data_IF_891901576785
#
_entry.id   IF_891901576785
#
_cell.length_a   1.000
_cell.length_b   1.000
_cell.length_c   1.000
_cell.angle_alpha   90.00
_cell.angle_beta   90.00
_cell.angle_gamma   90.00
#
_symmetry.space_group_name_H-M   'P 1'
#
loop_
_entity.id
_entity.type
_entity.pdbx_description
1 polymer ?
#
# COMPACT_ATOMS: atom_id res chain seq x y z
N UNK A 1 11.12 -13.57 -8.71
CA UNK A 1 10.38 -14.77 -7.75
C UNK A 1 8.90 -15.06 -7.84
N UNK A 2 8.21 -16.41 -7.38
CA UNK A 2 7.36 -16.34 -7.60
C UNK A 2 6.29 -16.07 -6.68
N UNK A 3 6.54 -15.73 -5.65
CA UNK A 3 5.97 -15.55 -4.55
C UNK A 3 5.59 -13.91 -4.62
N UNK A 4 3.61 -14.00 -4.32
CA UNK A 4 3.08 -12.51 -4.21
C UNK A 4 1.63 -12.70 -4.38
N UNK A 5 1.29 -11.29 -4.54
CA UNK A 5 -0.79 -11.41 -4.59
C UNK A 5 -1.02 -10.74 -5.62
N UNK A 6 -2.52 -11.50 -6.09
CA UNK A 6 -3.65 -10.88 -6.96
C UNK A 6 -4.21 -9.92 -6.31
N UNK A 7 -4.61 -9.30 -6.85
CA UNK A 7 -5.74 -7.84 -6.40
C UNK A 7 -5.71 -6.53 -7.05
N UNK A 8 -6.82 -5.67 -6.97
CA UNK A 8 -7.03 -4.39 -7.37
C UNK A 8 -6.10 -3.42 -6.66
N UNK A 9 -5.15 -2.22 -7.29
CA UNK A 9 -4.83 -1.20 -6.34
C UNK A 9 -4.74 0.29 -7.16
N UNK A 10 -4.58 1.09 -6.27
CA UNK A 10 -4.56 2.69 -5.79
C UNK A 10 -3.40 3.22 -5.86
N UNK A 11 -2.27 3.79 -6.24
CA UNK A 11 -1.28 4.54 -5.87
C UNK A 11 -1.95 5.89 -5.68
N UNK A 12 -1.46 6.52 -4.61
CA UNK A 12 -2.03 7.84 -4.17
C UNK A 12 -0.76 8.18 -3.82
N UNK A 13 -0.82 10.05 -4.25
CA UNK A 13 0.08 10.82 -3.98
C UNK A 13 0.52 10.75 -2.73
N UNK A 14 -0.44 11.16 -1.72
CA UNK A 14 0.16 10.72 -0.05
C UNK A 14 0.85 9.74 0.46
N UNK A 15 1.89 9.86 -0.32
CA UNK A 15 3.20 8.66 -0.30
C UNK A 15 4.37 8.74 0.50
N UNK A 16 5.76 8.01 0.69
CA UNK A 16 6.90 8.47 1.26
C UNK A 16 8.11 9.53 0.13
N UNK A 17 8.22 10.49 1.00
CA UNK A 17 9.34 11.41 0.32
C UNK A 17 10.77 10.14 1.08
N UNK A 18 11.79 10.24 0.74
CA UNK A 18 13.37 9.49 0.72
C UNK A 18 14.47 10.37 0.60
N UNK A 19 15.22 10.85 1.49
CA UNK A 19 16.41 11.36 1.09
C UNK A 19 17.62 10.82 2.20
N UNK A 20 18.78 10.19 0.98
CA UNK A 20 19.93 9.64 1.71
C UNK A 20 21.43 10.44 1.70
N UNK A 21 22.24 10.01 2.23
CA UNK A 21 23.45 11.19 2.42
C UNK A 21 24.34 10.23 3.28
N UNK A 22 25.68 9.64 2.56
CA UNK A 22 26.74 9.20 3.25
C UNK A 22 27.20 9.91 4.07
N UNK A 23 27.41 8.87 5.47
CA UNK A 23 27.89 9.21 6.78
C UNK A 23 28.83 8.42 7.37
N UNK A 24 29.47 8.60 8.16
CA UNK A 24 30.32 7.91 9.20
C UNK A 24 29.84 6.73 9.91
N UNK A 25 28.03 7.39 10.21
CA UNK A 25 27.04 6.17 11.01
C UNK A 25 26.04 6.15 10.59
N UNK A 26 25.12 5.41 10.98
CA UNK A 26 23.86 5.30 10.55
C UNK A 26 23.06 6.13 11.58
N UNK A 27 22.28 6.81 10.52
CA UNK A 27 21.15 7.83 11.03
C UNK A 27 19.73 7.82 10.41
N UNK A 28 18.98 6.71 11.11
CA UNK A 28 17.51 6.53 10.10
C UNK A 28 16.51 7.07 10.74
N UNK A 29 15.70 8.37 10.51
CA UNK A 29 14.55 8.80 11.11
C UNK A 29 13.38 8.75 9.66
N UNK A 30 12.00 8.71 10.73
CA UNK A 30 11.01 8.57 9.23
C UNK A 30 9.95 10.40 10.56
N UNK A 31 9.72 10.95 9.64
CA UNK A 31 9.28 12.33 10.32
C UNK A 31 9.82 12.94 11.33
N UNK A 32 11.03 12.82 10.88
CA UNK A 32 12.27 13.57 11.73
C UNK A 32 12.22 12.71 12.99
N UNK A 33 11.79 11.74 13.66
CA UNK A 33 11.85 10.98 14.48
C UNK A 33 13.23 9.47 14.72
N UNK A 34 13.80 9.52 15.04
CA UNK A 34 15.20 7.95 14.99
C UNK A 34 14.28 6.64 14.86
N UNK A 35 14.41 5.73 13.99
CA UNK A 35 13.77 4.63 13.74
C UNK A 35 15.14 3.65 14.28
N UNK A 36 14.61 2.50 14.74
CA UNK A 36 15.86 1.46 14.66
C UNK A 36 15.00 -0.03 13.84
N UNK A 37 15.59 -1.06 13.88
CA UNK A 37 15.50 -1.87 13.45
C UNK A 37 14.08 -1.78 12.09
N UNK A 38 14.53 -0.67 11.35
CA UNK A 38 13.75 -0.16 10.32
C UNK A 38 14.03 -0.99 9.10
N UNK A 39 13.05 -1.28 7.92
CA UNK A 39 13.21 -1.51 7.00
C UNK A 39 14.05 -1.36 6.04
N UNK A 40 14.57 0.17 6.10
CA UNK A 40 15.44 1.12 5.62
C UNK A 40 16.57 0.65 5.91
N UNK A 41 17.13 0.33 7.16
CA UNK A 41 17.92 -0.14 7.72
C UNK A 41 18.89 -1.85 6.92
N UNK A 42 17.71 -2.47 6.48
CA UNK A 42 17.64 -3.50 5.91
C UNK A 42 18.34 -3.59 4.75
N UNK A 43 17.48 -2.27 3.79
CA UNK A 43 18.05 -1.57 2.68
C UNK A 43 19.34 -1.81 2.82
N UNK A 44 19.29 -0.48 3.46
CA UNK A 44 21.28 -0.06 3.59
C UNK A 44 22.26 -1.13 3.72
N UNK A 45 22.07 -1.69 4.64
CA UNK A 45 22.79 -3.33 4.95
C UNK A 45 22.94 -3.53 3.66
N UNK A 46 21.63 -4.47 2.93
CA UNK A 46 21.98 -5.16 1.61
C UNK A 46 22.65 -4.28 0.54
N UNK A 47 23.07 -3.07 0.77
CA UNK A 47 23.34 -2.34 -0.11
C UNK A 47 24.64 -1.84 0.20
N UNK A 48 25.32 -2.12 1.26
CA UNK A 48 26.40 -1.75 1.63
C UNK A 48 26.52 -0.50 2.21
N UNK A 49 25.80 0.47 2.04
CA UNK A 49 25.39 2.21 2.29
C UNK A 49 25.34 2.21 4.08
N UNK A 50 26.71 2.97 4.56
CA UNK A 50 26.05 3.89 5.58
C UNK A 50 26.06 5.12 5.75
N UNK A 51 25.12 5.72 6.66
CA UNK A 51 24.71 6.89 6.44
C UNK A 51 23.41 7.26 7.12
N UNK A 52 22.94 8.65 6.29
CA UNK A 52 21.71 9.54 7.03
C UNK A 52 21.01 9.12 5.46
N UNK A 53 19.64 8.53 6.35
CA UNK A 53 18.14 8.03 5.69
C UNK A 53 17.08 8.43 6.61
N UNK A 54 16.62 9.85 5.54
CA UNK A 54 15.38 10.49 6.44
C UNK A 54 14.30 10.45 5.33
N UNK A 55 13.41 10.02 6.27
CA UNK A 55 11.99 9.77 5.47
C UNK A 55 10.83 10.21 5.82
N UNK A 56 10.04 10.89 5.26
CA UNK A 56 8.68 11.15 5.67
C UNK A 56 7.19 10.94 4.85
N UNK A 57 5.95 10.96 5.25
CA UNK A 57 5.10 10.34 4.65
C UNK A 57 4.01 11.13 5.74
N UNK A 58 2.77 12.10 5.11
CA UNK A 58 1.23 12.18 5.80
C UNK A 58 0.79 11.00 6.28
N UNK A 59 0.80 9.70 6.07
CA UNK A 59 0.53 8.36 6.38
C UNK A 59 0.82 7.85 7.47
N UNK A 60 0.38 7.85 8.73
CA UNK A 60 1.17 6.67 9.56
C UNK A 60 1.34 5.23 9.29
N UNK A 61 2.48 5.19 10.03
CA UNK A 61 2.87 3.47 9.88
C UNK A 61 2.30 2.76 10.59
N UNK A 62 1.57 1.59 9.40
CA UNK A 62 0.99 0.49 9.88
C UNK A 62 -0.51 0.88 9.55
N UNK A 63 -0.56 2.19 9.15
CA UNK A 63 -2.06 2.34 8.25
C UNK A 63 -2.82 1.35 7.25
N UNK A 64 -2.25 0.24 6.78
CA UNK A 64 -2.49 -0.08 5.61
C UNK A 64 -2.41 0.01 3.98
N UNK A 65 -1.97 1.31 4.01
CA UNK A 65 -1.11 2.43 2.94
C UNK A 65 0.08 1.58 2.43
N UNK A 66 0.74 0.39 2.70
CA UNK A 66 1.95 -0.37 2.19
C UNK A 66 3.06 0.79 2.68
N UNK A 67 3.17 1.68 3.67
CA UNK A 67 4.46 2.64 4.20
C UNK A 67 5.79 1.53 3.92
N UNK A 68 5.54 0.32 4.64
CA UNK A 68 6.85 -0.69 4.63
C UNK A 68 7.71 -0.88 3.14
N UNK A 69 6.62 -0.90 2.13
CA UNK A 69 6.85 -1.01 1.09
C UNK A 69 7.47 0.05 0.34
N UNK A 70 6.99 1.42 0.60
CA UNK A 70 7.38 2.35 0.14
C UNK A 70 8.72 3.02 1.01
N UNK A 71 8.81 2.89 2.48
CA UNK A 71 10.42 2.54 2.83
C UNK A 71 11.34 1.69 1.98
N UNK A 72 11.01 0.66 1.67
CA UNK A 72 12.21 -0.26 1.36
C UNK A 72 12.22 0.41 -0.23
N UNK A 73 11.25 0.69 -0.90
CA UNK A 73 11.70 1.39 -2.46
C UNK A 73 12.16 2.12 -2.80
N UNK A 74 11.79 3.22 -1.60
CA UNK A 74 12.57 4.94 -1.78
C UNK A 74 13.71 4.62 -1.19
N UNK A 75 14.53 4.24 -0.35
CA UNK A 75 15.58 3.93 0.36
C UNK A 75 16.38 3.55 -0.30
N UNK A 76 16.07 1.92 -1.45
CA UNK A 76 16.67 1.41 -2.28
C UNK A 76 16.96 2.51 -3.26
N UNK A 77 15.80 3.00 -4.07
CA UNK A 77 16.26 3.93 -5.18
C UNK A 77 17.24 5.40 -4.85
N UNK A 78 16.99 6.16 -3.49
CA UNK A 78 17.91 6.72 -3.50
C UNK A 78 19.45 6.35 -2.97
N UNK A 79 19.68 5.11 -2.52
CA UNK A 79 20.93 4.78 -2.29
C UNK A 79 21.76 4.35 -3.63
N UNK A 80 20.89 3.53 -5.05
CA UNK A 80 21.10 3.39 -5.83
C UNK A 80 21.84 4.33 -6.79
N UNK A 81 20.48 5.48 -6.61
CA UNK A 81 20.68 6.86 -7.44
C UNK A 81 20.15 6.61 -9.38
N UNK A 82 20.64 7.71 -9.81
CA UNK A 82 20.25 7.31 -11.35
C UNK A 82 20.96 6.36 -11.70
N UNK A 83 20.57 6.16 -13.24
CA UNK A 83 20.71 5.02 -14.01
C UNK A 83 20.38 3.54 -13.49
N UNK A 84 20.04 3.50 -12.30
CA UNK A 84 19.22 1.91 -11.42
C UNK A 84 18.39 1.46 -12.69
N UNK A 85 18.45 0.22 -12.46
CA UNK A 85 17.05 -0.30 -13.54
C UNK A 85 16.09 -0.35 -12.04
N UNK A 86 14.45 -0.07 -12.80
CA UNK A 86 13.85 -0.11 -11.96
C UNK A 86 13.85 -1.81 -10.81
N UNK A 87 13.77 -2.81 -12.01
CA UNK A 87 13.49 -3.98 -11.78
C UNK A 87 14.58 -4.76 -10.74
N UNK A 88 15.72 -3.87 -10.34
CA UNK A 88 16.63 -4.68 -9.46
C UNK A 88 16.48 -4.25 -7.80
N UNK A 89 16.22 -2.37 -7.91
CA UNK A 89 14.86 -1.59 -7.00
C UNK A 89 14.15 -2.48 -6.55
N UNK A 90 12.84 -2.64 -7.70
CA UNK A 90 11.73 -3.54 -6.93
C UNK A 90 12.47 -5.55 -6.66
N UNK A 91 13.20 -5.77 -6.87
CA UNK A 91 13.91 -7.16 -6.17
C UNK A 91 14.18 -6.80 -5.05
N UNK A 92 15.14 -5.94 -4.72
CA UNK A 92 15.73 -5.85 -3.53
C UNK A 92 14.62 -5.58 -2.28
N UNK A 93 13.61 -4.78 -2.79
CA UNK A 93 12.41 -4.04 -1.95
C UNK A 93 11.31 -5.34 -1.52
N UNK A 94 11.15 -6.47 -2.97
CA UNK A 94 9.97 -7.31 -2.67
C UNK A 94 11.25 -8.58 -2.14
N UNK A 95 12.27 -8.62 -1.51
CA UNK A 95 13.00 -10.08 -0.81
C UNK A 95 12.73 -9.32 0.43
N UNK A 96 13.03 -8.33 0.69
CA UNK A 96 12.71 -7.57 2.31
C UNK A 96 11.97 -7.75 2.77
N UNK A 97 10.44 -7.33 1.69
CA UNK A 97 9.07 -7.55 2.43
C UNK A 97 8.54 -8.85 3.01
N UNK A 98 9.30 -9.95 1.05
CA UNK A 98 9.18 -11.26 2.23
C UNK A 98 9.84 -11.51 2.94
N UNK A 99 10.87 -11.46 3.40
CA UNK A 99 11.81 -11.40 4.60
C UNK A 99 10.63 -11.39 5.84
N UNK A 100 10.25 -10.12 6.17
CA UNK A 100 9.46 -9.64 7.10
C UNK A 100 8.18 -10.03 7.47
N UNK A 101 7.64 -11.17 5.92
CA UNK A 101 6.04 -11.44 5.77
C UNK A 101 5.46 -9.77 6.13
N UNK A 102 5.52 -8.79 5.45
CA UNK A 102 4.82 -7.52 5.56
C UNK A 102 4.35 -7.29 4.52
N UNK A 103 4.54 -7.45 2.76
CA UNK A 103 3.42 -7.53 1.86
C UNK A 103 3.82 -8.46 0.85
N UNK A 104 2.66 -8.92 0.18
CA UNK A 104 2.98 -9.51 -1.33
C UNK A 104 2.39 -9.23 -2.06
N UNK A 105 2.33 -7.36 -2.33
CA UNK A 105 1.57 -6.77 -3.28
C UNK A 105 1.94 -5.26 -3.23
N UNK A 106 2.50 -5.08 -2.63
CA UNK A 106 2.11 -3.15 -2.00
C UNK A 106 3.77 -2.64 -3.08
N UNK A 107 4.77 -3.37 -3.10
CA UNK A 107 5.92 -3.46 -3.49
C UNK A 107 6.00 -2.84 -5.12
N UNK A 108 5.09 -4.46 -5.89
CA UNK A 108 4.75 -4.05 -7.15
C UNK A 108 3.78 -3.16 -7.51
N UNK A 109 2.86 -2.67 -6.61
CA UNK A 109 1.84 -1.70 -6.78
C UNK A 109 2.03 0.01 -7.08
N UNK A 110 3.49 -0.08 -5.86
CA UNK A 110 3.71 1.26 -6.04
C UNK A 110 4.96 1.40 -6.97
N UNK A 111 5.38 0.40 -7.79
CA UNK A 111 6.14 0.67 -9.13
C UNK A 111 5.38 0.96 -10.10
N UNK A 112 4.28 0.28 -10.17
CA UNK A 112 3.42 0.24 -11.30
C UNK A 112 2.36 1.83 -11.21
N UNK A 113 2.23 1.97 -10.21
CA UNK A 113 1.30 3.44 -10.08
C UNK A 113 -0.05 3.67 -10.83
N UNK A 114 -0.73 4.52 -10.39
CA UNK A 114 -1.85 4.70 -11.00
C UNK A 114 -2.95 4.04 -10.31
N UNK A 115 -4.11 3.26 -10.87
CA UNK A 115 -5.03 2.57 -11.05
C UNK A 115 -4.66 1.26 -11.67
N UNK A 116 -4.55 0.03 -10.55
CA UNK A 116 -3.96 -1.21 -11.75
C UNK A 116 -4.85 -2.68 -11.19
N UNK A 117 -4.46 -3.83 -11.99
CA UNK A 117 -4.97 -4.96 -11.86
C UNK A 117 -3.73 -6.02 -11.49
N UNK A 118 -3.54 -6.82 -10.58
CA UNK A 118 -2.19 -7.47 -10.48
C UNK A 118 -2.84 -9.08 -10.57
N UNK A 119 -2.89 -9.27 -12.29
CA UNK A 119 -3.14 -10.35 -12.25
C UNK A 119 -2.34 -11.93 -12.02
N UNK A 120 -0.98 -11.63 -11.87
CA UNK A 120 -0.33 -13.02 -11.33
C UNK A 120 0.63 -11.72 -10.08
N UNK A 121 0.86 -12.23 -8.84
CA UNK A 121 1.59 -11.98 -8.12
C UNK A 121 3.52 -12.52 -8.57
N UNK A 122 4.30 -11.84 -7.76
CA UNK A 122 5.72 -11.88 -7.75
C UNK A 122 6.59 -11.17 -8.36
N UNK A 123 7.83 -10.86 -9.04
CA UNK A 123 8.91 -10.02 -9.40
C UNK A 123 8.99 -10.16 -10.85
N UNK A 124 9.49 -9.34 -11.72
CA UNK A 124 9.28 -9.45 -12.86
C UNK A 124 10.58 -10.89 -13.28
N UNK A 125 10.28 -11.66 -14.25
CA UNK A 125 9.34 -12.11 -15.31
C UNK A 125 7.76 -12.38 -15.08
N UNK A 126 7.92 -12.75 -13.80
CA UNK A 126 6.51 -14.04 -13.25
C UNK A 126 5.81 -13.16 -13.23
N UNK A 127 5.77 -11.41 -12.64
CA UNK A 127 4.39 -11.05 -12.31
C UNK A 127 4.13 -10.49 -13.46
N UNK A 128 2.31 -10.44 -13.62
CA UNK A 128 1.94 -9.20 -14.62
C UNK A 128 0.92 -8.36 -14.04
N UNK A 129 1.04 -7.30 -14.03
CA UNK A 129 0.02 -6.17 -13.70
C UNK A 129 -0.32 -5.10 -15.01
N UNK A 130 -1.26 -4.70 -15.35
CA UNK A 130 -1.90 -3.98 -16.33
C UNK A 130 -2.50 -2.44 -15.73
N UNK A 131 -1.73 -1.46 -16.09
CA UNK A 131 -2.32 -0.25 -15.70
C UNK A 131 -4.45 0.07 -16.48
N UNK A 132 -5.43 0.40 -15.54
CA UNK A 132 -6.57 0.42 -16.13
C UNK A 132 -6.60 2.28 -16.42
N UNK A 133 -7.23 2.62 -17.54
CA UNK A 133 -7.04 3.62 -17.75
C UNK A 133 -8.17 4.34 -17.29
N UNK A 134 -8.00 5.63 -16.35
CA UNK A 134 -8.70 6.69 -15.71
C UNK A 134 -8.34 8.03 -15.67
N UNK A 135 -9.85 8.66 -15.37
CA UNK A 135 -9.24 10.53 -15.16
C UNK A 135 -8.93 10.74 -13.80
N UNK A 136 -8.12 11.89 -13.83
CA UNK A 136 -7.73 12.30 -12.23
C UNK A 136 -8.28 11.84 -11.40
N UNK A 137 -8.57 11.25 -10.39
CA UNK A 137 -9.21 11.03 -9.39
C UNK A 137 -8.97 11.62 -8.24
N UNK A 138 -9.85 12.53 -7.37
CA UNK A 138 -9.66 12.63 -6.08
C UNK A 138 -9.97 11.72 -5.11
N UNK A 139 -9.06 11.74 -3.87
CA UNK A 139 -9.60 10.58 -3.03
C UNK A 139 -8.97 11.34 -1.82
N UNK A 140 -10.40 10.96 -0.54
CA UNK A 140 -9.97 10.97 1.01
C UNK A 140 -9.44 9.61 1.36
N UNK A 141 -8.73 9.46 2.41
CA UNK A 141 -7.77 8.70 3.04
C UNK A 141 -7.97 9.20 4.39
N UNK A 142 -8.74 8.21 5.14
CA UNK A 142 -9.03 8.52 7.02
C UNK A 142 -8.06 7.79 6.96
N UNK A 143 -6.63 7.84 7.93
CA UNK A 143 -6.01 6.68 8.11
C UNK A 143 -5.86 6.46 9.68
N UNK A 144 -6.03 5.22 10.05
CA UNK A 144 -6.10 4.50 11.51
C UNK A 144 -4.74 3.54 11.33
N UNK A 145 -3.90 4.24 12.60
CA UNK A 145 -3.10 3.12 13.40
C UNK A 145 -3.43 1.94 14.03
N UNK A 146 -3.07 0.67 12.56
CA UNK A 146 -3.53 -0.44 13.79
C UNK A 146 -2.71 -0.99 14.67
N UNK A 147 -3.55 -1.71 15.63
CA UNK A 147 -3.27 -2.44 16.94
C UNK A 147 -2.61 -3.79 16.75
N UNK A 148 -2.81 -4.23 15.40
CA UNK A 148 -2.34 -5.68 15.45
C UNK A 148 -2.12 -6.27 14.32
N UNK A 149 -0.26 -7.00 13.99
CA UNK A 149 0.82 -6.95 12.91
C UNK A 149 -0.54 -7.67 12.05
N UNK A 150 -0.47 -7.74 10.80
CA UNK A 150 -0.71 -8.28 9.53
C UNK A 150 -0.52 -9.42 9.58
N UNK A 151 0.47 -10.62 10.34
CA UNK A 151 0.67 -11.28 10.67
C UNK A 151 -0.11 -12.49 11.41
N UNK A 152 -0.80 -11.53 12.50
CA UNK A 152 -1.94 -12.03 13.34
C UNK A 152 -3.36 -12.47 12.45
N UNK A 153 -3.31 -11.59 11.33
CA UNK A 153 -4.64 -11.81 10.95
C UNK A 153 -5.02 -12.85 9.95
N UNK A 154 -3.32 -13.39 9.68
CA UNK A 154 -3.63 -14.59 8.45
C UNK A 154 -3.13 -15.80 9.15
N UNK A 155 -3.49 -15.91 10.28
CA UNK A 155 -2.33 -17.53 11.00
C UNK A 155 -3.17 -18.14 10.92
N UNK A 156 -4.42 -18.60 10.63
CA UNK A 156 -5.40 -20.21 10.32
C UNK A 156 -5.24 -20.44 8.88
N UNK A 157 -5.09 -21.64 8.84
CA UNK A 157 -5.02 -21.89 7.53
C UNK A 157 -6.39 -21.72 6.58
N UNK A 158 -7.61 -21.92 7.61
CA UNK A 158 -9.08 -21.95 6.73
C UNK A 158 -9.18 -20.09 6.92
N UNK A 159 -8.56 -19.30 7.40
CA UNK A 159 -8.92 -18.24 6.78
C UNK A 159 -8.02 -17.84 5.72
N UNK A 160 -7.41 -18.01 5.53
CA UNK A 160 -6.46 -18.15 4.85
C UNK A 160 -7.16 -18.09 3.17
N UNK A 161 -7.74 -19.48 2.91
CA UNK A 161 -8.22 -20.60 2.59
C UNK A 161 -9.95 -19.27 1.70
N UNK A 162 -10.09 -19.14 2.89
CA UNK A 162 -11.78 -17.98 2.68
C UNK A 162 -10.75 -16.64 1.79
N UNK A 163 -10.04 -16.55 2.47
CA UNK A 163 -9.80 -14.95 1.66
C UNK A 163 -8.92 -15.19 0.57
N UNK A 164 -8.74 -16.10 0.04
CA UNK A 164 -8.00 -16.77 -1.48
C UNK A 164 -9.18 -16.91 -2.16
N UNK A 165 -10.72 -17.80 -1.50
CA UNK A 165 -11.70 -18.01 -2.16
C UNK A 165 -12.36 -16.47 -2.76
N UNK A 166 -12.94 -15.81 -1.87
CA UNK A 166 -13.69 -15.00 -1.54
C UNK A 166 -12.90 -13.61 -2.54
N UNK A 167 -10.86 -13.84 -2.37
CA UNK A 167 -10.70 -12.49 -3.43
C UNK A 167 -10.43 -13.07 -5.21
N UNK A 168 -10.58 -14.33 -5.39
CA UNK A 168 -10.71 -15.05 -6.38
C UNK A 168 -12.29 -14.38 -7.20
N UNK A 169 -13.00 -14.83 -6.17
CA UNK A 169 -14.66 -14.41 -6.92
C UNK A 169 -14.74 -12.84 -6.66
N UNK A 170 -14.29 -12.03 -6.01
CA UNK A 170 -14.10 -10.79 -5.96
C UNK A 170 -13.06 -9.78 -7.38
N UNK A 171 -12.01 -10.91 -7.42
CA UNK A 171 -11.32 -10.27 -8.92
C UNK A 171 -12.51 -10.85 -9.92
N UNK A 172 -12.54 -11.91 -10.10
CA UNK A 172 -14.04 -12.31 -11.39
C UNK A 172 -14.65 -11.77 -11.45
N UNK A 173 -15.39 -10.92 -10.29
CA UNK A 173 -16.62 -9.86 -10.94
C UNK A 173 -16.03 -8.60 -11.26
N UNK A 174 -14.23 -8.51 -9.95
CA UNK A 174 -13.90 -6.90 -11.05
C UNK A 174 -13.47 -6.72 -12.05
N UNK A 175 -13.38 -8.04 -13.09
CA UNK A 175 -12.82 -7.83 -14.66
C UNK A 175 -14.10 -8.23 -15.56
N UNK A 176 -15.05 -8.25 -14.88
CA UNK A 176 -16.65 -8.04 -15.88
C UNK A 176 -17.00 -6.47 -16.03
N UNK A 177 -16.44 -5.19 -15.13
CA UNK A 177 -16.67 -4.12 -15.45
C UNK A 177 -15.52 -3.31 -14.28
N UNK A 178 -13.97 -3.56 -15.03
CA UNK A 178 -13.12 -2.16 -14.45
C UNK A 178 -12.72 -1.47 -14.68
N UNK A 179 -13.87 -0.57 -13.53
CA UNK A 179 -13.97 0.80 -13.41
C UNK A 179 -13.77 0.98 -11.40
N UNK A 180 -13.17 2.46 -11.29
CA UNK A 180 -12.91 2.50 -10.06
C UNK A 180 -13.51 2.43 -8.81
N UNK A 181 -15.12 3.19 -9.53
CA UNK A 181 -16.26 2.75 -8.61
C UNK A 181 -16.80 1.30 -8.09
N UNK A 182 -16.25 0.79 -9.50
CA UNK A 182 -16.89 -0.66 -9.15
C UNK A 182 -15.71 -1.52 -8.44
N UNK A 183 -14.12 -1.12 -8.15
CA UNK A 183 -13.11 -1.72 -7.21
C UNK A 183 -13.65 -1.02 -5.89
N UNK A 184 -14.30 -0.29 -5.40
CA UNK A 184 -14.60 0.05 -4.44
C UNK A 184 -15.62 -0.41 -3.76
N UNK A 185 -16.85 -1.09 -4.39
CA UNK A 185 -18.00 -1.52 -4.20
C UNK A 185 -17.49 -2.67 -4.00
N UNK A 186 -16.28 -3.67 -4.94
CA UNK A 186 -16.29 -4.87 -4.40
C UNK A 186 -15.45 -4.92 -3.38
N UNK A 187 -14.09 -4.18 -3.57
CA UNK A 187 -13.46 -4.21 -2.75
C UNK A 187 -13.90 -4.08 -0.96
N UNK A 188 -14.82 -3.14 -0.78
CA UNK A 188 -15.29 -3.68 0.23
C UNK A 188 -16.26 -4.72 0.72
N UNK A 189 -17.35 -5.12 -0.45
CA UNK A 189 -17.86 -6.57 -0.24
C UNK A 189 -16.86 -7.76 0.21
N UNK A 190 -15.45 -7.47 -0.68
CA UNK A 190 -14.59 -8.63 -0.41
C UNK A 190 -14.36 -8.50 1.16
N UNK A 191 -13.84 -7.41 1.69
CA UNK A 191 -13.46 -7.17 3.07
C UNK A 191 -14.64 -7.19 4.31
N UNK A 192 -15.79 -7.00 3.78
CA UNK A 192 -16.99 -7.67 4.80
C UNK A 192 -16.90 -9.51 4.44
N UNK A 193 -17.12 -9.66 3.37
CA UNK A 193 -17.30 -11.10 3.04
C UNK A 193 -15.92 -12.15 3.70
N UNK A 194 -14.47 -11.59 3.92
CA UNK A 194 -13.70 -12.28 4.39
C UNK A 194 -12.94 -11.28 5.78
N UNK A 195 -14.35 -11.23 6.97
CA UNK A 195 -14.10 -10.49 7.90
C UNK A 195 -12.92 -9.81 8.27
N UNK A 196 -12.32 -8.79 7.63
CA UNK A 196 -11.33 -8.28 7.13
C UNK A 196 -11.99 -6.83 8.13
N UNK A 197 -13.21 -6.54 8.28
CA UNK A 197 -13.29 -5.35 9.05
C UNK A 197 -13.49 -5.03 10.40
N UNK A 198 -12.79 -4.35 11.19
CA UNK A 198 -13.08 -4.08 12.20
C UNK A 198 -14.71 -3.40 13.01
N UNK A 199 -15.16 -3.25 14.02
CA UNK A 199 -16.19 -2.82 14.84
C UNK A 199 -16.05 -0.71 13.79
N UNK A 200 -14.75 -0.41 14.08
CA UNK A 200 -14.92 0.90 13.67
C UNK A 200 -14.96 0.98 12.20
N UNK A 201 -14.15 0.26 11.69
CA UNK A 201 -14.45 0.24 10.16
C UNK A 201 -16.03 0.59 9.81
N UNK A 202 -16.68 -0.86 9.78
CA UNK A 202 -17.61 -1.02 9.83
C UNK A 202 -18.89 0.15 9.80
N UNK A 203 -18.69 0.67 11.20
CA UNK A 203 -19.70 1.43 11.39
C UNK A 203 -19.01 3.01 10.58
N UNK A 204 -18.13 2.92 10.32
CA UNK A 204 -17.65 4.18 9.16
C UNK A 204 -18.53 3.62 8.43
N UNK A 205 -18.26 2.88 7.31
CA UNK A 205 -19.01 2.47 5.65
C UNK A 205 -20.39 2.38 6.13
N UNK A 206 -20.62 1.93 7.35
CA UNK A 206 -22.32 2.12 7.01
C UNK A 206 -22.72 3.54 6.92
N UNK A 207 -22.01 4.36 7.83
CA UNK A 207 -22.32 5.98 7.49
C UNK A 207 -22.04 6.62 6.41
N UNK A 208 -21.02 5.65 5.23
CA UNK A 208 -21.03 5.92 3.97
C UNK A 208 -21.97 4.97 3.06
N UNK A 209 -22.69 4.81 3.22
CA UNK A 209 -23.68 4.19 2.25
C UNK A 209 -23.83 5.40 1.40
N UNK A 210 -23.86 4.39 0.00
CA UNK A 210 -24.15 4.86 -1.14
C UNK A 210 -23.01 5.75 -1.96
N UNK A 211 -21.90 5.68 -0.75
CA UNK A 211 -20.40 6.62 -1.38
C UNK A 211 -19.24 5.41 -2.21
N UNK A 212 -18.79 5.81 -2.62
CA UNK A 212 -17.19 5.03 -3.33
C UNK A 212 -16.21 4.63 -2.10
N UNK A 213 -16.30 4.06 -0.82
CA UNK A 213 -15.47 4.04 0.00
C UNK A 213 -15.13 2.02 0.18
N UNK A 214 -13.97 2.07 0.56
CA UNK A 214 -13.62 0.65 1.23
C UNK A 214 -12.77 0.92 2.01
N UNK A 215 -12.32 -0.29 3.17
CA UNK A 215 -10.74 -0.39 3.81
C UNK A 215 -9.68 -0.46 2.88
N UNK A 216 -8.18 0.12 3.28
CA UNK A 216 -7.29 -0.34 2.82
C UNK A 216 -6.99 -2.06 3.97
N UNK A 217 -6.66 -2.79 2.81
CA UNK A 217 -6.94 -3.92 2.93
C UNK A 217 -6.69 -4.64 4.45
N UNK A 218 -5.58 -4.50 4.54
CA UNK A 218 -5.27 -4.99 5.74
C UNK A 218 -4.57 -3.69 6.58
N UNK A 219 -6.04 -3.31 7.53
CA UNK A 219 -5.81 -2.21 7.90
C UNK A 219 -7.32 -1.46 8.03
N UNK A 220 -7.64 -0.34 9.38
CA UNK A 220 -9.17 -0.03 9.56
C UNK A 220 -9.60 1.24 9.07
N UNK A 221 -7.82 1.69 8.18
CA UNK A 221 -8.27 2.75 7.37
C UNK A 221 -8.76 3.09 6.22
N UNK A 222 -10.15 4.22 5.99
CA UNK A 222 -10.67 4.41 5.18
C UNK A 222 -10.29 4.72 3.83
N UNK A 223 -10.86 4.70 2.47
CA UNK A 223 -10.35 5.21 1.51
C UNK A 223 -11.42 5.48 0.95
N UNK A 224 -11.65 6.53 0.38
CA UNK A 224 -13.12 6.88 -0.83
C UNK A 224 -13.17 7.76 -1.74
N UNK A 225 -13.75 7.70 -2.89
CA UNK A 225 -13.94 8.89 -3.83
C UNK A 225 -13.75 9.96 -3.31
N UNK A 226 -13.47 11.22 -3.54
CA UNK A 226 -13.79 12.83 -3.00
C UNK A 226 -14.81 13.12 -3.43
N UNK A 227 -15.60 13.39 -2.31
CA UNK A 227 -16.84 14.45 -2.35
C UNK A 227 -17.13 15.39 -1.07
N UNK A 228 -17.60 16.69 -1.03
CA UNK A 228 -17.68 17.48 0.13
C UNK A 228 -18.55 16.39 1.47
N UNK A 229 -19.19 15.30 1.25
CA UNK A 229 -20.30 15.15 2.34
C UNK A 229 -19.30 13.94 2.74
N UNK A 230 -18.75 12.98 1.50
CA UNK A 230 -17.77 12.40 2.22
C UNK A 230 -16.51 12.68 3.15
N UNK A 231 -16.26 13.64 2.72
CA UNK A 231 -15.15 14.32 3.18
C UNK A 231 -16.24 14.64 4.82
N UNK A 232 -16.70 15.47 4.97
CA UNK A 232 -17.73 15.78 6.40
C UNK A 232 -18.32 14.84 7.03
N UNK A 233 -18.40 13.50 6.54
CA UNK A 233 -18.70 12.25 7.53
C UNK A 233 -17.72 12.06 8.07
N UNK A 234 -16.35 11.66 7.01
CA UNK A 234 -15.59 11.22 7.87
C UNK A 234 -14.65 12.48 8.72
N UNK A 235 -14.68 13.32 8.88
CA UNK A 235 -14.04 14.31 9.36
C UNK A 235 -14.74 14.41 10.95
N UNK A 236 -15.90 13.40 11.13
CA UNK A 236 -16.75 13.10 12.41
C UNK A 236 -15.32 12.01 12.85
N UNK A 237 -14.90 11.37 12.40
CA UNK A 237 -13.89 10.26 13.21
C UNK A 237 -12.45 10.54 12.98
N UNK A 238 -12.05 11.79 12.26
CA UNK A 238 -11.07 12.03 12.78
C UNK A 238 -9.81 12.57 11.73
N UNK A 239 -8.89 12.77 11.32
CA UNK A 239 -8.89 14.08 10.51
C UNK A 239 -8.42 13.39 8.99
N UNK A 240 -9.27 13.28 8.15
CA UNK A 240 -8.94 12.96 6.94
C UNK A 240 -8.29 13.64 6.09
N UNK A 241 -7.29 13.15 4.97
CA UNK A 241 -6.64 13.16 3.84
C UNK A 241 -6.84 13.25 2.61
N UNK A 242 -7.12 14.38 1.98
CA UNK A 242 -7.47 14.65 0.46
C UNK A 242 -5.84 14.71 0.01
N UNK A 243 -5.98 13.66 -1.03
CA UNK A 243 -5.34 12.84 -1.80
C UNK A 243 -5.55 12.59 -3.42
N UNK A 244 -5.05 12.46 -4.37
CA UNK A 244 -5.64 11.76 -5.42
C UNK A 244 -4.69 10.48 -6.35
N UNK A 245 -4.90 10.19 -7.16
CA UNK A 245 -4.30 9.29 -7.96
C UNK A 245 -3.14 9.63 -8.30
N UNK A 246 -1.90 8.59 -7.87
CA UNK A 246 -0.22 9.13 -8.21
C UNK A 246 -0.21 8.02 -9.62
N UNK A 247 0.05 8.61 -10.87
CA UNK A 247 0.54 8.01 -11.88
C UNK A 247 1.83 7.19 -12.12
N UNK A 248 2.72 8.13 -11.55
CA UNK A 248 3.91 8.05 -11.85
C UNK A 248 4.64 6.56 -10.88
N UNK A 249 3.74 6.11 -9.74
CA UNK A 249 5.11 5.24 -9.13
C UNK A 249 5.89 5.63 -7.83
N UNK A 250 7.23 4.86 -7.79
CA UNK A 250 8.31 5.27 -7.99
C UNK A 250 8.72 6.46 -8.74
N UNK A 251 9.31 7.23 -8.36
CA UNK A 251 10.23 8.42 -9.17
C UNK A 251 11.15 8.48 -8.22
N UNK A 252 12.35 9.36 -8.59
CA UNK A 252 12.87 9.91 -8.50
C UNK A 252 12.80 11.76 -8.42
N UNK A 253 12.72 12.11 -7.21
CA UNK A 253 12.33 13.39 -7.58
C UNK A 253 13.17 14.61 -7.90
#
# INVERSE_FOLDING_TARGET
MKKGSKGVAICVEAGMTTKAQEADSMDIRFNGIPIDNSIQEEVARKLGFTGKILSSSPLPPSSGFGLSAAAALTSAAVILGNNTRIGDIYSIAHQIELARGTGLGDVQSQISGGFHIREKGGTFPYSITERILHSQTDLIILPFKKKVPTGEVIRSQSSVDEIIKNGNRAMAAFLKKPTMENAFVIGRKFSEESGLLSPRAETILENLEGKFASVSLIGDSIIAIYDEDTFDILKKYGDPIKTRISFAGLNLG
#
